data_IF_754588036064
#
_entry.id   IF_754588036064
#
_cell.length_a   1.000
_cell.length_b   1.000
_cell.length_c   1.000
_cell.angle_alpha   90.00
_cell.angle_beta   90.00
_cell.angle_gamma   90.00
#
_symmetry.space_group_name_H-M   'P 1'
#
loop_
_entity.id
_entity.type
_entity.pdbx_description
1 polymer ?
#
# COMPACT_ATOMS: atom_id res chain seq x y z
N UNK A 1 -17.61 -0.59 14.54
CA UNK A 1 -16.87 -0.36 13.70
C UNK A 1 -16.29 1.14 13.18
N UNK A 2 -15.34 1.68 13.13
CA UNK A 2 -15.24 3.26 12.73
C UNK A 2 -15.37 3.50 11.76
N UNK A 3 -15.87 4.42 11.72
CA UNK A 3 -16.76 5.26 10.50
C UNK A 3 -15.47 6.11 9.53
N UNK A 4 -15.50 6.25 7.90
CA UNK A 4 -14.89 7.21 7.41
C UNK A 4 -14.99 8.38 7.85
N UNK A 5 -14.49 9.29 8.36
CA UNK A 5 -15.17 10.44 8.73
C UNK A 5 -14.80 11.40 7.18
N UNK A 6 -16.47 12.36 7.55
CA UNK A 6 -16.16 13.22 6.22
C UNK A 6 -15.09 14.01 5.72
N UNK A 7 -14.02 14.48 6.89
CA UNK A 7 -12.91 15.06 6.11
C UNK A 7 -11.92 14.07 5.57
N UNK A 8 -11.87 13.03 5.62
CA UNK A 8 -11.49 11.96 4.63
C UNK A 8 -11.44 11.68 3.08
N UNK A 9 -13.00 11.94 3.18
CA UNK A 9 -13.36 11.99 1.78
C UNK A 9 -13.29 13.36 1.39
N UNK A 10 -13.13 14.08 1.94
CA UNK A 10 -13.01 15.85 1.62
C UNK A 10 -11.55 15.52 0.86
N UNK A 11 -10.14 15.53 1.91
CA UNK A 11 -8.50 15.05 1.69
C UNK A 11 -8.44 14.27 0.43
N UNK A 12 -9.22 13.15 0.20
CA UNK A 12 -9.11 12.25 -0.82
C UNK A 12 -9.90 12.73 -2.09
N UNK A 13 -11.03 13.63 -2.11
CA UNK A 13 -11.38 14.40 -3.45
C UNK A 13 -10.52 15.73 -3.69
N UNK A 14 -9.82 16.41 -2.77
CA UNK A 14 -9.23 17.18 -2.85
C UNK A 14 -7.38 16.48 -3.75
N UNK A 15 -7.23 15.36 -3.31
CA UNK A 15 -5.65 14.93 -3.68
C UNK A 15 -6.31 14.13 -5.02
N UNK A 16 -7.27 13.82 -5.40
CA UNK A 16 -7.37 13.06 -6.80
C UNK A 16 -7.40 14.86 -8.11
N UNK A 17 -8.36 15.76 -7.53
CA UNK A 17 -8.66 17.35 -8.04
C UNK A 17 -7.25 17.65 -8.21
N UNK A 18 -5.84 17.48 -7.55
CA UNK A 18 -4.64 17.59 -7.85
C UNK A 18 -3.67 16.67 -8.71
N UNK A 19 -4.04 15.48 -8.74
CA UNK A 19 -3.65 14.72 -9.18
C UNK A 19 -4.23 14.59 -11.14
N UNK A 20 -5.51 14.42 -11.17
CA UNK A 20 -6.32 14.19 -11.75
C UNK A 20 -7.33 15.81 -12.41
N UNK A 21 -6.74 16.81 -12.85
CA UNK A 21 -7.27 18.09 -12.92
C UNK A 21 -8.52 18.01 -13.91
N UNK A 22 -9.62 18.28 -13.73
CA UNK A 22 -10.66 18.95 -15.05
C UNK A 22 -10.46 19.21 -16.06
N UNK A 23 -10.06 18.86 -17.24
CA UNK A 23 -9.71 19.02 -18.85
C UNK A 23 -10.20 20.29 -19.11
N UNK A 24 -11.56 20.72 -19.03
CA UNK A 24 -12.51 21.47 -19.15
C UNK A 24 -12.83 22.61 -18.35
N UNK A 25 -12.61 22.27 -17.25
CA UNK A 25 -12.65 23.32 -16.07
C UNK A 25 -13.92 22.95 -15.11
N UNK A 26 -15.63 22.57 -15.69
CA UNK A 26 -16.09 21.38 -14.93
C UNK A 26 -16.42 19.95 -14.76
N UNK A 27 -16.19 19.25 -15.87
CA UNK A 27 -15.89 17.82 -15.32
C UNK A 27 -15.20 17.43 -14.65
N UNK A 28 -15.41 16.60 -13.76
CA UNK A 28 -14.42 15.78 -12.71
C UNK A 28 -13.85 14.50 -12.86
N UNK A 29 -12.78 14.30 -12.64
CA UNK A 29 -12.56 12.67 -13.18
C UNK A 29 -13.56 11.68 -12.36
N UNK A 30 -13.77 10.55 -13.08
CA UNK A 30 -14.31 9.62 -12.13
C UNK A 30 -14.49 9.08 -10.30
N UNK A 31 -13.25 9.37 -9.89
CA UNK A 31 -12.60 8.78 -8.79
C UNK A 31 -13.58 10.08 -7.74
N UNK A 32 -13.16 11.60 -8.45
CA UNK A 32 -13.55 13.00 -7.78
C UNK A 32 -15.14 12.77 -8.06
N UNK A 33 -16.08 12.23 -8.94
CA UNK A 33 -17.62 11.57 -9.21
C UNK A 33 -17.53 10.70 -8.27
N UNK A 34 -17.05 9.48 -7.85
CA UNK A 34 -17.78 8.40 -6.92
C UNK A 34 -17.55 8.92 -5.84
N UNK A 35 -16.30 9.81 -5.03
CA UNK A 35 -16.22 10.47 -3.84
C UNK A 35 -17.54 11.24 -3.70
N UNK A 36 -18.06 12.16 -4.67
CA UNK A 36 -18.66 13.30 -4.28
C UNK A 36 -19.91 12.94 -4.41
N UNK A 37 -20.36 11.92 -4.77
CA UNK A 37 -21.79 11.57 -4.20
C UNK A 37 -21.90 10.37 -2.67
N UNK A 38 -21.10 9.97 -2.42
CA UNK A 38 -20.45 9.98 -0.53
C UNK A 38 -20.76 10.68 -0.02
N UNK A 39 -19.89 12.11 -0.05
CA UNK A 39 -19.91 13.21 0.21
C UNK A 39 -21.31 13.81 0.10
N UNK A 40 -21.82 14.13 -0.98
CA UNK A 40 -23.55 14.81 -0.92
C UNK A 40 -24.15 13.91 -0.32
N UNK A 41 -24.54 12.42 -0.03
CA UNK A 41 -25.30 11.82 0.86
C UNK A 41 -24.96 12.07 2.50
N UNK A 42 -23.95 12.15 2.84
CA UNK A 42 -23.27 12.71 3.89
C UNK A 42 -23.72 14.10 4.71
N UNK A 43 -23.48 14.97 3.30
CA UNK A 43 -24.15 16.08 3.89
C UNK A 43 -25.99 16.40 4.08
N UNK A 44 -26.62 15.52 3.07
CA UNK A 44 -27.98 15.27 3.34
C UNK A 44 -28.40 14.91 4.30
N UNK A 45 -27.96 13.75 4.93
CA UNK A 45 -28.36 13.04 6.02
C UNK A 45 -27.91 13.81 7.39
N UNK A 46 -26.70 14.92 7.51
CA UNK A 46 -26.09 15.25 8.37
C UNK A 46 -25.31 14.13 9.13
N UNK A 47 -24.84 13.36 8.62
CA UNK A 47 -23.70 11.93 9.15
C UNK A 47 -22.23 12.70 8.91
N UNK A 48 -21.30 12.55 9.66
CA UNK A 48 -19.95 13.18 10.03
C UNK A 48 -19.37 11.62 9.60
N UNK A 49 -19.53 10.60 9.07
CA UNK A 49 -19.31 8.99 9.21
C UNK A 49 -20.00 8.61 7.96
N UNK A 50 -19.10 8.01 7.38
CA UNK A 50 -20.02 6.77 6.26
C UNK A 50 -19.13 5.73 6.59
N UNK A 51 -19.85 4.26 6.59
CA UNK A 51 -19.62 2.99 6.92
C UNK A 51 -18.57 2.39 5.67
N UNK A 52 -17.38 1.37 6.30
CA UNK A 52 -16.46 1.64 5.48
C UNK A 52 -16.93 0.14 4.47
N UNK A 53 -17.82 -0.93 4.83
CA UNK A 53 -18.31 -1.83 4.30
C UNK A 53 -19.32 -1.97 3.55
N UNK A 54 -20.12 -0.93 3.68
CA UNK A 54 -21.36 -0.08 2.64
C UNK A 54 -20.82 0.56 1.60
N UNK A 55 -20.18 1.34 2.06
CA UNK A 55 -19.49 2.38 1.02
C UNK A 55 -19.22 1.93 -0.46
N UNK A 56 -20.07 2.76 -1.79
CA UNK A 56 -19.73 1.94 -3.03
C UNK A 56 -18.08 1.43 -3.42
N UNK A 57 -18.28 0.63 -3.91
CA UNK A 57 -16.64 0.20 -4.56
C UNK A 57 -16.17 1.45 -5.05
N UNK A 58 -16.50 1.82 -6.37
CA UNK A 58 -15.82 2.94 -7.05
C UNK A 58 -15.28 3.81 -5.73
N UNK A 59 -16.54 4.51 -4.73
CA UNK A 59 -15.33 5.44 -3.57
C UNK A 59 -14.99 4.93 -3.31
N UNK A 60 -15.04 3.73 -2.77
CA UNK A 60 -13.91 2.71 -1.72
C UNK A 60 -12.81 2.71 -2.53
N UNK A 61 -12.49 2.39 -3.33
CA UNK A 61 -11.24 2.54 -4.36
C UNK A 61 -10.83 3.37 -4.41
N UNK A 62 -11.55 4.47 -4.79
CA UNK A 62 -11.02 5.92 -5.02
C UNK A 62 -10.69 6.21 -3.48
N UNK A 63 -10.94 6.22 -2.27
CA UNK A 63 -10.61 6.64 -0.70
C UNK A 63 -9.32 5.51 -0.56
N UNK A 64 -9.27 4.55 -0.75
CA UNK A 64 -8.39 3.32 -0.71
C UNK A 64 -6.96 4.21 -0.74
N UNK A 65 -7.19 4.51 -2.51
CA UNK A 65 -5.96 5.24 -3.27
C UNK A 65 -5.16 6.76 -2.78
N UNK A 66 -5.98 6.80 -1.96
CA UNK A 66 -5.75 8.21 -1.16
C UNK A 66 -5.00 7.73 0.45
N UNK A 67 -5.71 7.02 0.77
CA UNK A 67 -5.29 6.60 1.99
C UNK A 67 -3.65 5.86 2.09
N UNK A 68 -3.64 4.77 0.69
CA UNK A 68 -2.51 4.51 0.83
C UNK A 68 -1.57 5.40 0.12
N UNK A 69 -1.92 6.74 0.28
CA UNK A 69 -0.62 7.71 -0.27
C UNK A 69 -0.49 8.16 1.09
N UNK A 70 -0.70 8.12 2.75
CA UNK A 70 -0.83 8.96 3.81
C UNK A 70 0.11 8.32 4.17
N UNK A 71 1.05 8.29 5.56
CA UNK A 71 2.10 7.88 6.04
C UNK A 71 1.33 6.77 7.34
N UNK A 72 1.50 5.52 7.24
CA UNK A 72 0.93 4.00 7.50
C UNK A 72 0.82 4.17 9.06
N UNK A 73 1.97 5.04 10.09
CA UNK A 73 2.10 4.52 11.27
C UNK A 73 2.50 6.01 11.59
N UNK A 74 1.67 6.52 12.87
CA UNK A 74 1.85 7.35 13.96
C UNK A 74 3.19 7.57 14.37
N UNK A 75 4.08 6.62 14.61
CA UNK A 75 5.25 5.82 15.04
C UNK A 75 6.54 6.81 14.94
N UNK A 76 6.91 7.61 16.09
CA UNK A 76 8.45 8.30 15.89
C UNK A 76 9.76 7.48 16.34
N UNK A 77 9.67 5.83 16.55
CA UNK A 77 10.66 5.20 17.51
C UNK A 77 10.46 5.80 18.64
N UNK A 78 9.48 5.89 18.97
CA UNK A 78 9.65 6.48 20.66
C UNK A 78 8.54 5.88 21.36
N UNK A 79 8.70 4.63 22.12
CA UNK A 79 7.50 4.30 22.84
C UNK A 79 7.91 4.51 24.33
N UNK A 80 6.29 5.01 24.82
CA UNK A 80 6.26 4.98 26.66
C UNK A 80 5.42 3.80 26.79
N UNK A 81 4.41 3.12 26.22
CA UNK A 81 3.11 1.99 25.93
C UNK A 81 4.25 0.82 26.51
N UNK A 82 5.24 0.93 26.33
CA UNK A 82 6.85 -0.27 26.79
C UNK A 82 6.98 -0.52 27.79
N UNK A 83 6.87 1.24 28.64
CA UNK A 83 7.67 1.59 30.13
C UNK A 83 6.36 1.74 30.88
N UNK A 84 5.33 1.12 30.64
CA UNK A 84 4.05 0.94 31.92
C UNK A 84 2.86 2.59 30.82
N UNK A 85 3.13 3.32 30.27
CA UNK A 85 1.87 4.29 29.75
C UNK A 85 0.87 3.97 29.32
N UNK A 86 -0.57 4.43 29.00
CA UNK A 86 -1.68 3.90 28.89
C UNK A 86 -1.66 4.16 27.40
N UNK A 87 -1.33 5.53 27.30
CA UNK A 87 -1.26 6.67 26.06
C UNK A 87 0.22 6.35 25.54
N UNK A 88 0.65 6.68 24.51
CA UNK A 88 2.04 6.59 23.92
C UNK A 88 2.33 7.89 23.84
N UNK A 89 3.33 8.49 24.63
CA UNK A 89 3.75 10.14 24.85
C UNK A 89 4.51 10.39 23.15
N UNK A 90 4.74 9.29 22.77
CA UNK A 90 5.76 9.25 21.26
C UNK A 90 4.66 9.67 20.17
N UNK A 91 3.83 8.78 20.01
CA UNK A 91 2.56 8.94 18.87
C UNK A 91 1.35 9.01 18.76
N UNK A 92 0.57 9.24 20.47
CA UNK A 92 -0.48 9.57 20.89
C UNK A 92 -1.25 8.17 20.97
N UNK A 93 -1.06 7.13 20.54
CA UNK A 93 -2.10 5.93 20.16
C UNK A 93 -1.81 5.32 21.40
N UNK A 94 -3.25 4.92 21.59
CA UNK A 94 -3.49 4.24 22.88
C UNK A 94 -2.57 2.65 23.11
N UNK A 95 -2.67 1.99 23.93
CA UNK A 95 -1.70 0.68 24.00
C UNK A 95 -2.27 -0.35 23.01
N UNK A 96 -3.27 -0.50 23.23
CA UNK A 96 -4.17 -1.55 22.14
C UNK A 96 -3.80 -1.43 20.85
N UNK A 97 -4.21 -0.01 20.16
CA UNK A 97 -3.93 0.29 18.70
C UNK A 97 -2.43 0.46 18.68
N UNK A 98 -1.86 0.25 19.60
CA UNK A 98 -0.47 -0.07 19.58
C UNK A 98 -0.02 -1.07 19.05
N UNK A 99 -0.72 -2.03 19.77
CA UNK A 99 -0.53 -3.78 19.70
C UNK A 99 -1.09 -3.90 18.23
N UNK A 100 -2.42 -3.44 18.24
CA UNK A 100 -3.16 -4.02 17.20
C UNK A 100 -3.62 -3.58 15.96
N UNK A 101 -2.23 -2.56 15.91
CA UNK A 101 -2.05 -1.53 14.62
C UNK A 101 -1.85 -2.37 13.29
N UNK A 102 -1.48 -3.72 12.71
CA UNK A 102 -1.66 -4.39 11.70
C UNK A 102 -3.00 -4.52 11.32
N UNK A 103 -3.91 -5.35 12.29
CA UNK A 103 -4.95 -5.92 12.21
C UNK A 103 -5.84 -5.09 12.17
N UNK A 104 -5.79 -3.82 12.06
CA UNK A 104 -6.95 -2.35 12.61
C UNK A 104 -7.07 -2.36 10.98
N UNK A 105 -8.63 -2.22 10.66
CA UNK A 105 -8.85 -1.44 9.09
C UNK A 105 -8.83 0.02 9.24
N UNK A 106 -8.31 -0.28 7.67
CA UNK A 106 -8.21 1.65 7.27
C UNK A 106 -9.09 2.68 8.05
N UNK A 107 -10.19 2.03 7.81
CA UNK A 107 -11.30 3.25 8.70
C UNK A 107 -10.90 3.52 9.95
N UNK A 108 -10.30 2.17 11.03
CA UNK A 108 -9.47 2.10 12.42
C UNK A 108 -8.56 3.07 12.40
N UNK A 109 -7.90 2.33 11.26
CA UNK A 109 -6.48 3.37 11.57
C UNK A 109 -6.23 5.03 11.13
N UNK A 110 -7.85 5.39 10.46
CA UNK A 110 -8.10 6.83 10.38
C UNK A 110 -8.52 7.54 11.23
N UNK A 111 -9.53 6.79 12.18
CA UNK A 111 -9.95 7.29 13.08
C UNK A 111 -9.20 7.70 14.68
N UNK A 112 -8.24 6.70 14.38
CA UNK A 112 -6.99 7.12 15.41
C UNK A 112 -6.32 8.10 14.64
N UNK A 113 -5.88 8.09 13.55
CA UNK A 113 -5.03 9.36 12.88
C UNK A 113 -5.99 11.00 13.22
N UNK A 114 -7.23 11.00 12.93
CA UNK A 114 -7.50 11.89 13.38
C UNK A 114 -7.46 12.39 14.90
N UNK A 115 -8.21 11.55 15.65
CA UNK A 115 -8.02 11.60 16.97
C UNK A 115 -6.75 12.55 17.56
N UNK A 116 -5.85 11.89 17.46
CA UNK A 116 -4.42 12.28 17.90
C UNK A 116 -4.12 13.31 17.28
N UNK A 117 -4.18 13.42 15.79
CA UNK A 117 -3.78 14.84 15.40
C UNK A 117 -4.99 15.95 15.99
N UNK A 118 -6.33 15.98 15.96
CA UNK A 118 -7.53 16.93 16.76
C UNK A 118 -6.65 17.26 18.13
N UNK A 119 -6.06 15.48 19.40
CA UNK A 119 -5.72 15.83 20.55
C UNK A 119 -4.42 16.83 20.56
N UNK A 120 -3.23 16.58 19.42
CA UNK A 120 -2.21 17.38 19.13
C UNK A 120 -1.07 17.58 20.42
N UNK A 121 -1.33 16.37 21.91
CA UNK A 121 -0.31 16.61 23.09
C UNK A 121 0.25 15.63 22.47
N UNK A 122 1.15 14.65 21.71
CA UNK A 122 1.63 13.89 21.62
C UNK A 122 3.08 14.48 21.25
N UNK A 123 3.95 13.80 21.24
CA UNK A 123 5.43 14.77 20.93
C UNK A 123 5.77 14.75 19.44
N UNK A 124 5.52 14.11 19.09
CA UNK A 124 5.77 14.46 17.23
C UNK A 124 4.91 15.35 16.79
N UNK A 125 3.91 16.14 17.87
CA UNK A 125 3.36 17.16 17.10
C UNK A 125 3.95 18.73 17.80
N UNK A 126 5.28 18.68 18.85
CA UNK A 126 5.55 19.56 19.68
C UNK A 126 7.34 19.11 19.68
N UNK A 127 7.55 18.22 20.61
CA UNK A 127 9.05 17.98 21.37
C UNK A 127 9.89 17.33 19.71
N UNK A 128 9.40 15.91 19.37
CA UNK A 128 10.15 15.88 18.44
C UNK A 128 9.03 15.32 16.84
N UNK A 129 9.00 16.46 16.54
CA UNK A 129 8.14 17.33 15.09
C UNK A 129 8.69 16.69 14.11
N UNK A 130 10.55 16.91 14.12
CA UNK A 130 11.32 16.69 13.26
C UNK A 130 11.21 15.00 12.67
N UNK A 131 11.01 14.02 13.97
CA UNK A 131 10.86 12.52 13.59
C UNK A 131 10.14 12.36 12.56
N UNK A 132 8.93 13.04 12.89
CA UNK A 132 7.81 12.79 12.27
C UNK A 132 7.91 13.01 10.74
N UNK A 133 8.68 14.21 10.35
CA UNK A 133 8.87 14.79 9.10
C UNK A 133 9.68 13.53 8.45
N UNK A 134 10.28 13.18 9.10
CA UNK A 134 12.04 12.55 8.46
C UNK A 134 11.02 10.80 8.29
N UNK A 135 10.30 10.27 9.19
CA UNK A 135 9.42 8.78 9.04
C UNK A 135 8.63 9.28 7.73
N UNK A 136 8.15 10.36 7.51
CA UNK A 136 7.06 10.52 6.45
C UNK A 136 8.00 10.31 4.93
N UNK A 137 9.13 10.86 5.18
CA UNK A 137 10.04 11.49 4.12
C UNK A 137 10.62 9.59 3.59
N UNK A 138 10.94 9.21 4.58
CA UNK A 138 11.22 7.91 3.93
C UNK A 138 10.47 6.36 4.04
N UNK A 139 8.83 6.89 4.57
CA UNK A 139 7.86 5.79 3.39
C UNK A 139 7.84 6.29 1.85
N UNK A 140 8.38 7.73 1.87
CA UNK A 140 7.93 8.05 0.67
C UNK A 140 8.97 7.86 -1.14
N UNK A 141 10.34 6.96 -0.25
CA UNK A 141 10.91 6.36 -1.25
C UNK A 141 10.26 5.25 -1.85
N UNK A 142 10.17 5.54 -3.64
CA UNK A 142 9.96 4.40 -3.94
C UNK A 142 10.72 3.07 -3.36
N UNK A 143 10.11 1.63 -3.73
CA UNK A 143 10.68 0.47 -3.61
C UNK A 143 11.97 0.19 -4.64
N UNK A 144 13.52 -0.06 -4.47
CA UNK A 144 14.30 -0.44 -5.34
C UNK A 144 13.63 -1.70 -6.24
N UNK A 145 13.46 -1.70 -7.36
CA UNK A 145 12.77 -2.75 -8.53
C UNK A 145 13.70 -3.88 -8.19
N UNK A 146 12.63 -4.75 -7.54
CA UNK A 146 13.05 -6.08 -7.33
C UNK A 146 13.00 -7.02 -8.81
N UNK A 147 13.53 -6.39 -10.29
CA UNK A 147 13.88 -7.26 -10.99
C UNK A 147 15.07 -7.77 -11.02
N UNK A 148 14.86 -8.95 -10.49
CA UNK A 148 15.97 -10.25 -10.94
C UNK A 148 17.55 -10.14 -10.86
N UNK A 149 18.30 -9.91 -9.67
CA UNK A 149 19.55 -10.59 -10.26
C UNK A 149 19.79 -11.99 -9.50
N UNK A 150 19.95 -12.65 -10.42
CA UNK A 150 20.41 -13.83 -10.52
C UNK A 150 22.36 -13.62 -10.73
N UNK A 151 22.53 -14.50 -9.20
CA UNK A 151 23.98 -14.50 -9.60
C UNK A 151 24.67 -15.30 -10.42
N UNK A 152 25.19 -15.20 -11.99
CA UNK A 152 25.82 -15.82 -12.75
C UNK A 152 27.09 -15.82 -11.93
N UNK A 153 27.34 -17.24 -12.00
CA UNK A 153 28.36 -18.44 -10.89
C UNK A 153 29.66 -18.15 -12.17
N UNK A 154 30.87 -17.68 -11.78
CA UNK A 154 31.90 -17.91 -13.24
C UNK A 154 32.43 -18.89 -13.39
N UNK A 155 32.07 -19.06 -14.99
CA UNK A 155 32.17 -20.57 -15.64
C UNK A 155 33.60 -20.89 -15.43
N UNK A 156 34.03 -22.09 -14.74
CA UNK A 156 35.56 -22.62 -15.01
C UNK A 156 35.74 -23.05 -16.05
N UNK A 157 37.19 -22.92 -16.63
CA UNK A 157 37.38 -23.39 -17.93
C UNK A 157 37.27 -24.82 -18.04
N UNK A 158 37.25 -24.96 -19.71
CA UNK A 158 37.24 -26.42 -19.58
C UNK A 158 38.73 -26.93 -19.67
N UNK A 159 38.73 -28.51 -18.47
CA UNK A 159 39.89 -29.55 -18.19
C UNK A 159 40.17 -30.31 -19.91
N UNK A 160 40.85 -30.09 -20.83
CA UNK A 160 41.17 -31.17 -21.79
C UNK A 160 41.50 -32.69 -21.72
N UNK A 161 40.57 -33.42 -22.44
CA UNK A 161 40.51 -34.85 -22.46
C UNK A 161 41.07 -35.19 -23.71
N UNK A 162 41.75 -36.39 -23.35
CA UNK A 162 42.56 -36.56 -24.46
C UNK A 162 42.04 -38.01 -25.52
N UNK A 163 42.45 -37.76 -26.77
CA UNK A 163 41.71 -38.60 -28.01
C UNK A 163 41.60 -39.94 -28.00
N UNK A 164 41.13 -40.77 -29.07
CA UNK A 164 41.41 -42.22 -29.42
C UNK A 164 40.32 -42.83 -28.45
N UNK A 165 39.87 -43.87 -29.08
CA UNK A 165 39.63 -44.93 -30.22
C UNK A 165 38.46 -45.28 -31.07
N UNK A 166 38.31 -45.32 -32.25
CA UNK A 166 37.65 -46.08 -32.94
C UNK A 166 37.09 -47.65 -32.94
N UNK A 167 35.64 -48.02 -33.29
CA UNK A 167 35.02 -49.11 -33.69
C UNK A 167 33.75 -49.17 -33.72
N UNK A 168 32.76 -49.50 -34.66
CA UNK A 168 32.70 -50.07 -35.96
C UNK A 168 31.74 -51.36 -35.76
N UNK A 169 30.02 -51.15 -37.10
CA UNK A 169 29.48 -52.45 -37.40
C UNK A 169 28.32 -52.25 -36.37
N UNK A 170 27.22 -51.93 -37.12
CA UNK A 170 26.19 -52.49 -38.18
C UNK A 170 24.99 -51.97 -38.55
N UNK A 171 24.28 -51.49 -39.55
CA UNK A 171 22.79 -52.12 -39.60
C UNK A 171 21.97 -52.52 -38.93
N UNK A 172 20.71 -52.11 -39.07
CA UNK A 172 19.71 -52.08 -40.39
C UNK A 172 18.41 -51.42 -40.49
N UNK A 173 18.22 -50.39 -41.46
CA UNK A 173 16.89 -50.35 -42.07
C UNK A 173 15.35 -49.79 -41.65
N UNK A 174 14.90 -48.94 -42.59
CA UNK A 174 13.88 -48.63 -42.44
C UNK A 174 12.56 -49.14 -43.34
N UNK A 175 11.71 -48.67 -43.97
CA UNK A 175 11.08 -47.25 -43.43
C UNK A 175 9.32 -46.89 -43.02
N UNK A 176 8.66 -45.81 -43.23
CA UNK A 176 6.96 -45.33 -43.67
C UNK A 176 6.20 -45.58 -42.35
N UNK A 177 5.96 -44.46 -42.81
CA UNK A 177 4.62 -43.86 -41.94
C UNK A 177 3.45 -44.20 -43.74
N UNK A 178 2.17 -43.08 -43.60
CA UNK A 178 1.26 -42.49 -42.33
C UNK A 178 -0.20 -43.26 -42.27
N UNK A 179 -1.19 -42.47 -41.81
CA UNK A 179 -2.41 -42.46 -41.90
C UNK A 179 -3.44 -42.78 -40.90
N UNK A 180 -4.44 -41.48 -40.84
CA UNK A 180 -5.65 -41.91 -40.79
C UNK A 180 -6.61 -42.89 -40.01
N UNK A 181 -7.57 -43.06 -39.52
CA UNK A 181 -8.89 -43.24 -39.51
C UNK A 181 -9.44 -43.24 -38.07
N UNK A 182 -10.53 -42.33 -38.14
CA UNK A 182 -11.62 -42.91 -36.53
C UNK A 182 -11.56 -42.37 -35.67
#
# INVERSE_FOLDING_TARGET
MAGIHITDIESAINWWRARKPSLDGISACAEVQALAEVYALMVYYHEAECDELSMPPAAKQAWLAWYDSTPDTPCIAICSTSQGDEVCKGCGRDFGEVQFWPEMTPAEKRATWRRITLEGTAWRFNRYAERAREAAGAEAAPDHDSSADTPTQPTAPPAAQPAATPSGAGLAVKPAAPADAG
#
